data_IF_600724533415
#
_entry.id   IF_600724533415
#
_cell.length_a   1.000
_cell.length_b   1.000
_cell.length_c   1.000
_cell.angle_alpha   90.00
_cell.angle_beta   90.00
_cell.angle_gamma   90.00
#
_symmetry.space_group_name_H-M   'P 1'
#
loop_
_entity.id
_entity.type
_entity.pdbx_description
1 polymer ?
#
# COMPACT_ATOMS: atom_id res chain seq x y z
N UNK A 1 -3.04 -10.54 -10.66
CA UNK A 1 -3.36 -8.84 -10.39
C UNK A 1 -3.37 -8.18 -11.49
N UNK A 2 -1.95 -7.93 -11.86
CA UNK A 2 -2.15 -6.61 -13.10
C UNK A 2 -2.68 -7.98 -14.51
N UNK A 3 -2.99 -9.13 -14.67
CA UNK A 3 -3.66 -9.62 -15.96
C UNK A 3 -5.18 -9.39 -15.89
N UNK A 4 -5.55 -9.26 -14.53
CA UNK A 4 -6.92 -8.76 -14.66
C UNK A 4 -6.92 -7.39 -14.75
N UNK A 5 -6.29 -6.47 -14.65
CA UNK A 5 -5.75 -4.85 -15.09
C UNK A 5 -5.44 -4.82 -16.07
N UNK A 6 -5.46 -5.84 -17.02
CA UNK A 6 -5.22 -5.16 -18.68
C UNK A 6 -6.53 -5.76 -19.42
N UNK A 7 -7.09 -7.20 -18.98
CA UNK A 7 -8.52 -7.06 -19.44
C UNK A 7 -9.46 -6.41 -19.05
N UNK A 8 -9.38 -5.65 -18.07
CA UNK A 8 -10.52 -4.19 -18.01
C UNK A 8 -10.33 -3.10 -18.75
N UNK A 9 -9.00 -3.17 -19.55
CA UNK A 9 -8.64 -1.46 -20.23
C UNK A 9 -9.17 -1.79 -21.74
N UNK A 10 -9.52 -3.04 -22.01
CA UNK A 10 -10.10 -3.53 -23.64
C UNK A 10 -9.04 -3.71 -24.44
N UNK A 11 -7.49 -3.40 -23.62
CA UNK A 11 -6.30 -3.84 -24.76
C UNK A 11 -6.38 -5.74 -24.87
N UNK A 12 -7.08 -5.69 -25.95
CA UNK A 12 -6.62 -7.15 -26.82
C UNK A 12 -4.68 -7.33 -26.94
N UNK A 13 -3.78 -7.45 -25.63
CA UNK A 13 -2.72 -7.06 -26.75
C UNK A 13 -2.21 -8.99 -26.75
N UNK A 14 -1.45 -9.73 -27.28
CA UNK A 14 -0.80 -10.23 -27.40
C UNK A 14 0.71 -10.09 -26.80
N UNK A 15 0.46 -9.73 -25.20
CA UNK A 15 1.87 -9.95 -24.54
C UNK A 15 2.04 -11.36 -23.87
N UNK A 16 1.73 -12.57 -24.53
CA UNK A 16 2.36 -13.74 -24.19
C UNK A 16 4.34 -13.83 -23.50
N UNK A 17 4.18 -13.13 -22.86
CA UNK A 17 5.52 -13.28 -21.94
C UNK A 17 4.97 -13.07 -20.56
N UNK A 18 5.84 -13.74 -19.87
CA UNK A 18 5.54 -13.99 -18.24
C UNK A 18 6.06 -12.73 -17.45
N UNK A 19 5.94 -12.01 -17.24
CA UNK A 19 6.45 -10.45 -17.15
C UNK A 19 5.66 -10.51 -15.51
N UNK A 20 5.87 -11.44 -14.35
CA UNK A 20 5.69 -11.93 -13.41
C UNK A 20 7.08 -11.29 -12.59
N UNK A 21 8.12 -11.81 -13.33
CA UNK A 21 9.56 -11.39 -12.69
C UNK A 21 9.56 -9.54 -12.35
N UNK A 22 8.93 -8.76 -12.67
CA UNK A 22 9.29 -7.20 -13.26
C UNK A 22 8.45 -7.05 -11.39
N UNK A 23 7.43 -8.07 -11.54
CA UNK A 23 6.39 -7.59 -10.27
C UNK A 23 7.69 -7.95 -8.73
N UNK A 24 8.10 -9.08 -9.05
CA UNK A 24 8.62 -9.75 -7.79
C UNK A 24 10.00 -8.90 -7.81
N UNK A 25 10.90 -8.06 -9.01
CA UNK A 25 11.66 -7.01 -9.03
C UNK A 25 11.37 -5.84 -7.92
N UNK A 26 10.05 -5.48 -8.09
CA UNK A 26 9.92 -4.41 -7.83
C UNK A 26 9.13 -4.33 -6.11
N UNK A 27 8.86 -5.36 -6.15
CA UNK A 27 8.14 -5.80 -4.49
C UNK A 27 9.25 -5.50 -3.75
N UNK A 28 10.91 -5.84 -3.46
CA UNK A 28 11.41 -5.42 -2.44
C UNK A 28 11.43 -3.71 -1.97
N UNK A 29 11.73 -3.05 -3.39
CA UNK A 29 11.67 -1.46 -3.41
C UNK A 29 10.06 -1.28 -2.34
N UNK A 30 8.94 -1.76 -3.42
CA UNK A 30 7.87 -1.41 -2.64
C UNK A 30 7.42 -1.65 -1.00
N UNK A 31 7.77 -2.79 -0.68
CA UNK A 31 8.34 -2.83 1.01
C UNK A 31 8.95 -2.36 1.58
N UNK A 32 10.21 -1.92 1.02
CA UNK A 32 11.43 -1.06 1.42
C UNK A 32 10.45 0.07 2.10
N UNK A 33 10.14 0.61 0.91
CA UNK A 33 9.57 1.95 1.00
C UNK A 33 8.37 2.46 1.92
N UNK A 34 7.69 1.44 1.80
CA UNK A 34 6.60 1.53 2.76
C UNK A 34 6.84 1.64 4.72
N UNK A 35 7.95 0.70 4.73
CA UNK A 35 8.57 0.56 5.94
C UNK A 35 9.66 1.81 6.17
N UNK A 36 10.61 2.60 5.20
CA UNK A 36 11.01 3.36 5.38
C UNK A 36 10.33 4.43 5.98
N UNK A 37 8.63 4.96 5.08
CA UNK A 37 7.84 5.67 4.99
C UNK A 37 7.14 5.96 6.84
N UNK A 38 6.57 4.53 7.34
CA UNK A 38 6.38 4.16 8.53
C UNK A 38 7.22 4.18 9.43
N UNK A 39 8.32 3.92 9.16
CA UNK A 39 9.33 4.30 10.32
C UNK A 39 9.57 6.21 10.53
N UNK A 40 9.23 6.89 9.85
CA UNK A 40 9.36 8.25 9.86
C UNK A 40 8.38 8.84 10.02
N UNK A 41 6.99 8.49 10.02
CA UNK A 41 5.86 9.09 10.39
C UNK A 41 5.41 8.45 11.98
N UNK A 42 5.42 7.54 11.92
CA UNK A 42 5.13 7.04 13.25
C UNK A 42 6.18 7.19 14.53
N UNK A 43 5.71 8.10 15.38
CA UNK A 43 5.94 8.91 16.49
C UNK A 43 6.28 7.88 18.01
N UNK A 44 6.32 6.65 18.18
CA UNK A 44 6.63 5.44 19.20
C UNK A 44 7.94 5.56 19.27
N UNK A 45 8.17 5.34 20.97
CA UNK A 45 9.54 5.66 21.08
C UNK A 45 10.56 4.09 20.71
N UNK A 46 9.64 2.81 20.11
CA UNK A 46 10.37 1.92 20.29
C UNK A 46 9.50 1.39 19.00
N UNK A 47 9.08 2.42 17.85
CA UNK A 47 8.82 1.87 16.49
C UNK A 47 9.79 1.50 15.35
N UNK A 48 11.06 2.05 16.04
CA UNK A 48 12.63 2.00 14.93
C UNK A 48 13.06 0.59 14.88
N UNK A 49 13.48 -0.09 15.99
CA UNK A 49 13.77 -1.41 16.28
C UNK A 49 12.45 -2.65 15.68
N UNK A 50 11.05 -2.07 15.97
CA UNK A 50 10.22 -2.87 15.60
C UNK A 50 10.25 -2.91 13.79
N UNK A 51 10.26 -2.19 13.45
CA UNK A 51 9.65 -1.47 11.98
C UNK A 51 10.84 -2.64 11.38
N UNK A 52 12.04 -2.28 12.02
CA UNK A 52 13.53 -2.41 11.18
C UNK A 52 13.15 -4.45 11.31
N UNK A 53 12.93 -4.50 12.75
CA UNK A 53 12.30 -5.89 12.26
C UNK A 53 11.65 -6.75 11.47
N UNK A 54 9.98 -6.30 10.78
CA UNK A 54 9.35 -6.46 10.36
C UNK A 54 10.04 -6.32 8.94
N UNK A 55 10.96 -5.68 8.20
CA UNK A 55 11.55 -5.15 6.91
C UNK A 55 12.52 -6.49 7.34
N UNK A 56 13.10 -6.75 8.04
CA UNK A 56 14.05 -8.41 7.87
C UNK A 56 13.06 -9.42 8.47
N UNK A 57 12.09 -9.54 8.90
CA UNK A 57 10.69 -10.56 8.20
C UNK A 57 10.25 -10.94 7.25
N UNK A 58 9.72 -9.69 6.55
CA UNK A 58 9.48 -9.50 5.13
C UNK A 58 10.23 -10.04 4.09
N UNK A 59 11.83 -9.49 4.33
CA UNK A 59 13.00 -9.96 3.61
C UNK A 59 13.27 -11.53 3.52
N UNK A 60 12.98 -11.96 4.64
CA UNK A 60 12.86 -13.76 4.85
C UNK A 60 12.29 -14.16 4.05
N UNK A 61 11.11 -13.66 3.90
CA UNK A 61 9.85 -13.97 3.54
C UNK A 61 9.85 -13.99 2.10
N UNK A 62 10.47 -13.40 1.52
CA UNK A 62 11.07 -12.83 0.05
C UNK A 62 11.53 -13.81 -0.50
N UNK A 63 12.87 -13.93 0.16
CA UNK A 63 14.00 -15.22 -0.06
C UNK A 63 13.04 -16.63 0.29
N UNK A 64 12.80 -16.72 0.85
CA UNK A 64 11.77 -18.20 1.39
C UNK A 64 11.08 -18.23 0.27
N UNK A 65 10.11 -17.36 -0.38
CA UNK A 65 9.10 -17.94 -1.34
C UNK A 65 9.89 -17.45 -2.85
N UNK A 66 10.98 -16.55 -3.21
CA UNK A 66 11.79 -16.94 -4.27
C UNK A 66 12.77 -18.35 -4.41
N UNK A 67 13.39 -18.82 -3.11
CA UNK A 67 14.18 -20.49 -3.55
C UNK A 67 12.71 -21.54 -3.57
N UNK A 68 11.63 -21.51 -2.74
CA UNK A 68 10.72 -22.45 -2.78
C UNK A 68 10.05 -22.19 -4.40
N UNK A 69 9.81 -21.36 -4.87
CA UNK A 69 8.82 -21.76 -6.10
C UNK A 69 9.31 -21.12 -7.01
N UNK A 70 10.47 -20.42 -7.51
CA UNK A 70 11.27 -19.37 -8.35
C UNK A 70 10.86 -18.53 -8.36
N UNK A 71 11.63 -17.71 -9.36
CA UNK A 71 11.44 -16.24 -9.58
C UNK A 71 10.50 -16.01 -11.03
N UNK A 72 9.89 -17.16 -11.36
CA UNK A 72 9.24 -17.16 -12.21
C UNK A 72 7.64 -16.76 -11.85
N UNK A 73 7.12 -17.53 -10.59
CA UNK A 73 6.10 -17.12 -9.84
C UNK A 73 5.87 -16.33 -9.17
N UNK A 74 4.51 -15.59 -9.30
CA UNK A 74 3.98 -14.56 -8.90
C UNK A 74 4.21 -15.08 -7.09
N UNK A 75 5.14 -13.67 -6.39
CA UNK A 75 5.22 -14.15 -5.17
C UNK A 75 3.77 -13.46 -4.14
N UNK A 76 3.12 -14.74 -4.59
CA UNK A 76 1.69 -14.37 -3.61
C UNK A 76 1.80 -14.14 -2.25
N UNK A 77 2.17 -15.07 -1.86
CA UNK A 77 2.36 -15.34 0.04
C UNK A 77 2.79 -14.07 0.48
N UNK A 78 3.98 -13.29 -0.38
CA UNK A 78 4.95 -12.07 0.73
C UNK A 78 3.87 -11.12 0.10
N UNK A 79 3.02 -10.96 -0.57
CA UNK A 79 2.10 -9.86 -1.21
C UNK A 79 1.19 -9.54 0.03
N UNK A 80 0.57 -10.71 0.28
CA UNK A 80 -0.38 -10.80 1.63
C UNK A 80 -0.14 -10.93 2.86
N UNK A 81 1.11 -11.00 3.43
CA UNK A 81 2.19 -10.93 4.36
C UNK A 81 2.34 -9.13 4.52
N UNK A 82 2.42 -8.68 3.35
CA UNK A 82 2.85 -7.07 3.43
C UNK A 82 1.67 -6.55 3.49
N UNK A 83 0.46 -6.59 2.83
CA UNK A 83 -0.80 -6.10 3.07
C UNK A 83 -1.05 -6.09 4.60
N UNK A 84 -0.92 -7.53 4.97
CA UNK A 84 -1.27 -7.68 6.96
C UNK A 84 -0.64 -6.89 7.86
N UNK A 85 1.00 -6.93 7.11
CA UNK A 85 1.82 -5.72 7.80
C UNK A 85 1.38 -4.22 8.02
N UNK A 86 1.16 -3.84 6.73
CA UNK A 86 0.67 -2.01 6.23
C UNK A 86 -0.38 -2.04 6.98
N UNK A 87 -1.33 -3.16 7.14
CA UNK A 87 -2.38 -3.10 7.86
C UNK A 87 -2.39 -2.76 9.45
N UNK A 88 -1.59 -3.10 9.96
CA UNK A 88 -0.67 -3.06 11.45
C UNK A 88 0.05 -1.62 11.67
N UNK A 89 0.89 -1.54 10.64
CA UNK A 89 1.47 -0.55 10.66
C UNK A 89 0.19 0.82 10.78
N UNK A 90 -0.92 0.51 10.01
CA UNK A 90 -1.73 1.80 10.16
C UNK A 90 -2.54 1.99 10.95
N UNK A 91 -2.43 0.51 11.52
CA UNK A 91 -3.14 0.77 13.08
C UNK A 91 -2.28 1.56 14.05
N UNK A 92 -1.09 1.22 13.85
CA UNK A 92 -0.57 1.46 15.04
C UNK A 92 0.19 3.21 14.90
N UNK A 93 0.34 3.79 13.61
CA UNK A 93 0.11 5.22 13.09
C UNK A 93 -1.02 6.19 13.84
N UNK A 94 -2.20 4.98 13.67
CA UNK A 94 -3.72 6.36 14.23
C UNK A 94 -3.75 5.87 15.76
N UNK A 95 -3.04 4.96 17.00
CA UNK A 95 -3.13 4.71 18.04
C UNK A 95 -1.89 5.71 18.13
N UNK A 96 -1.11 6.23 17.20
CA UNK A 96 0.23 6.91 17.53
C UNK A 96 -0.72 8.50 17.43
N UNK A 97 -1.61 8.65 16.84
CA UNK A 97 -2.23 9.92 17.22
C UNK A 97 -2.89 10.37 18.10
N UNK A 98 -3.30 9.11 18.53
CA UNK A 98 -4.39 9.22 20.01
C UNK A 98 -3.70 9.67 20.73
N UNK A 99 -2.61 8.99 21.01
CA UNK A 99 -1.56 9.64 22.14
C UNK A 99 -1.09 11.09 22.43
N UNK A 100 -1.54 11.44 21.26
CA UNK A 100 -0.31 12.80 21.25
C UNK A 100 -1.68 13.78 22.07
N UNK A 101 -1.18 15.16 22.58
CA UNK A 101 -1.74 15.60 23.40
C UNK A 101 -2.41 16.81 22.69
N UNK A 102 -1.33 16.96 21.27
CA UNK A 102 -1.58 17.99 21.02
C UNK A 102 -2.50 18.24 19.98
N UNK A 103 -3.33 19.32 19.65
CA UNK A 103 -4.32 19.28 18.88
C UNK A 103 -3.87 19.86 17.77
N UNK A 104 -3.65 18.99 16.81
CA UNK A 104 -2.77 19.23 15.31
C UNK A 104 -4.25 18.63 13.95
N UNK A 105 -4.48 19.82 13.43
CA UNK A 105 -5.15 19.61 12.62
C UNK A 105 -4.87 18.38 11.31
N UNK A 106 -5.24 16.96 11.40
CA UNK A 106 -5.15 16.29 11.11
C UNK A 106 -5.41 16.42 9.63
N UNK A 107 -6.96 16.71 8.88
CA UNK A 107 -7.13 17.32 7.57
C UNK A 107 -5.70 17.85 6.89
N UNK A 108 -4.94 18.45 7.31
CA UNK A 108 -3.87 19.43 7.07
C UNK A 108 -3.08 18.68 6.85
N UNK A 109 -2.54 17.65 7.86
CA UNK A 109 -1.70 16.38 7.72
C UNK A 109 -1.36 15.47 6.10
N UNK A 110 -0.19 15.84 5.96
CA UNK A 110 0.13 14.79 4.66
C UNK A 110 0.50 13.03 5.12
N UNK A 111 0.76 12.89 6.44
CA UNK A 111 0.76 11.47 6.48
C UNK A 111 -0.54 10.56 6.93
N UNK A 112 -1.45 11.76 7.72
CA UNK A 112 -3.00 11.35 7.68
C UNK A 112 -3.46 10.55 6.53
N UNK A 113 -3.21 12.00 5.46
CA UNK A 113 -3.99 11.16 4.30
C UNK A 113 -3.15 9.78 3.21
N UNK A 114 -2.09 9.82 3.48
CA UNK A 114 -1.24 9.25 2.69
C UNK A 114 -1.31 7.86 3.63
N UNK A 115 -1.49 7.62 4.76
CA UNK A 115 -1.97 6.17 5.72
C UNK A 115 -3.10 5.76 5.71
N UNK A 116 -3.76 6.76 5.45
CA UNK A 116 -5.08 6.73 5.25
C UNK A 116 -6.17 6.28 4.16
N UNK A 117 -5.13 6.00 3.07
CA UNK A 117 -5.01 5.91 1.20
C UNK A 117 -4.59 4.34 1.73
N UNK A 118 -3.35 4.38 2.13
CA UNK A 118 -3.25 3.20 2.21
C UNK A 118 -3.90 1.83 3.41
N UNK A 119 -4.63 2.58 4.31
CA UNK A 119 -5.48 1.64 5.33
C UNK A 119 -6.53 0.80 4.34
N UNK A 120 -7.55 1.90 3.44
CA UNK A 120 -8.31 1.47 2.70
C UNK A 120 -8.01 0.71 1.80
N UNK A 121 -6.97 0.61 0.63
CA UNK A 121 -6.20 0.27 0.23
C UNK A 121 -6.28 -1.49 0.64
N UNK A 122 -5.43 -1.35 1.33
CA UNK A 122 -4.96 -3.37 2.42
C UNK A 122 -5.70 -3.96 2.86
N UNK A 123 -6.66 -2.77 3.10
CA UNK A 123 -8.30 -3.47 4.02
C UNK A 123 -9.01 -4.02 2.80
N UNK A 124 -9.06 -3.61 1.69
CA UNK A 124 -9.90 -4.10 0.06
C UNK A 124 -9.00 -5.01 0.11
N UNK A 125 -8.14 -5.38 -0.42
CA UNK A 125 -6.80 -6.24 -0.75
C UNK A 125 -6.93 -7.30 -0.12
N UNK A 126 -6.70 -7.20 1.64
CA UNK A 126 -6.83 -8.30 2.35
C UNK A 126 -8.03 -8.95 2.61
N UNK A 127 -9.61 -8.15 2.72
CA UNK A 127 -10.56 -9.03 2.56
C UNK A 127 -10.87 -10.11 1.04
N UNK A 128 -10.37 -8.84 -0.12
CA UNK A 128 -10.62 -9.95 -1.36
C UNK A 128 -10.04 -10.98 -1.44
N UNK A 129 -8.77 -11.17 -0.71
CA UNK A 129 -8.00 -12.37 -0.87
C UNK A 129 -8.16 -13.31 0.09
N UNK A 130 -9.07 -12.71 1.24
CA UNK A 130 -8.99 -13.95 2.47
C UNK A 130 -10.58 -14.68 1.77
N UNK A 131 -11.76 -13.62 1.23
CA UNK A 131 -13.08 -14.35 0.71
C UNK A 131 -12.35 -14.78 -0.98
N UNK A 132 -11.70 -15.12 -1.32
CA UNK A 132 -11.37 -15.42 -2.74
C UNK A 132 -11.89 -16.23 -3.47
N UNK A 133 -12.35 -17.53 -3.14
CA UNK A 133 -12.85 -18.64 -3.32
C UNK A 133 -14.65 -18.63 -3.54
N UNK A 134 -14.93 -17.17 -2.12
CA UNK A 134 -16.64 -16.91 -2.58
C UNK A 134 -17.03 -15.60 -3.67
N UNK A 135 -15.51 -14.90 -3.26
CA UNK A 135 -16.11 -13.70 -4.71
C UNK A 135 -15.65 -14.54 -6.41
N UNK A 136 -14.53 -15.29 -6.21
CA UNK A 136 -14.72 -15.84 -7.59
C UNK A 136 -15.92 -16.66 -8.32
N UNK A 137 -16.95 -16.98 -7.48
CA UNK A 137 -18.44 -17.23 -7.91
C UNK A 137 -19.77 -16.33 -8.22
N UNK A 138 -18.88 -15.26 -7.55
CA UNK A 138 -19.81 -14.01 -7.64
C UNK A 138 -19.32 -13.23 -9.15
N UNK A 139 -19.76 -13.71 -10.73
CA UNK A 139 -19.52 -13.21 -11.36
C UNK A 139 -20.89 -12.10 -12.16
N UNK A 140 -20.48 -10.50 -11.73
CA UNK A 140 -21.13 -9.78 -12.42
C UNK A 140 -21.50 -9.57 -13.50
N UNK A 141 -22.47 -9.06 -14.49
CA UNK A 141 -22.94 -8.86 -15.43
C UNK A 141 -21.50 -8.66 -16.20
N UNK A 142 -21.28 -9.27 -17.36
CA UNK A 142 -20.70 -9.07 -18.51
C UNK A 142 -18.88 -9.99 -17.75
N UNK A 143 -19.08 -10.99 -17.04
CA UNK A 143 -18.23 -12.04 -16.48
C UNK A 143 -16.88 -11.43 -15.93
N UNK A 144 -16.96 -10.14 -15.71
CA UNK A 144 -15.96 -9.09 -14.73
C UNK A 144 -15.76 -9.76 -13.44
N UNK A 145 -14.68 -10.14 -12.59
CA UNK A 145 -14.95 -10.96 -11.32
C UNK A 145 -14.84 -9.83 -10.48
N UNK A 146 -16.02 -9.79 -9.56
CA UNK A 146 -16.08 -8.70 -8.50
C UNK A 146 -14.57 -8.55 -7.84
N UNK A 147 -13.83 -9.41 -7.75
CA UNK A 147 -13.05 -9.09 -7.11
C UNK A 147 -11.60 -7.56 -7.60
N UNK A 148 -11.85 -7.80 -9.46
CA UNK A 148 -11.00 -6.22 -10.34
C UNK A 148 -11.69 -5.27 -9.93
N UNK A 149 -12.92 -5.01 -10.01
CA UNK A 149 -13.80 -4.14 -9.27
C UNK A 149 -13.30 -3.92 -8.20
N UNK A 150 -13.24 -4.16 -7.10
CA UNK A 150 -12.73 -3.54 -5.60
C UNK A 150 -11.41 -3.19 -5.90
N UNK A 151 -10.63 -3.93 -6.31
CA UNK A 151 -8.95 -3.50 -6.38
C UNK A 151 -9.08 -2.38 -7.40
N UNK A 152 -9.71 -2.28 -8.28
CA UNK A 152 -9.78 -0.66 -8.72
C UNK A 152 -10.49 0.34 -8.09
N UNK A 153 -11.66 0.21 -7.30
CA UNK A 153 -12.18 1.21 -6.89
C UNK A 153 -11.04 0.97 -5.44
N UNK A 154 -10.17 0.53 -4.80
CA UNK A 154 -9.24 0.40 -3.83
C UNK A 154 -8.63 1.43 -4.18
N UNK A 155 -7.49 1.29 -5.68
CA UNK A 155 -6.61 2.04 -6.49
C UNK A 155 -6.88 3.65 -6.64
N UNK A 156 -8.17 3.49 -6.82
CA UNK A 156 -8.57 4.91 -6.84
C UNK A 156 -8.94 5.78 -6.05
N UNK A 157 -9.38 5.19 -4.77
CA UNK A 157 -9.44 5.81 -3.11
C UNK A 157 -8.02 6.28 -2.94
N UNK A 158 -6.98 5.05 -3.13
CA UNK A 158 -5.69 5.06 -2.72
C UNK A 158 -4.28 5.91 -3.27
N UNK A 159 -4.85 5.94 -4.61
CA UNK A 159 -4.34 7.40 -5.47
C UNK A 159 -4.94 8.47 -5.24
N UNK A 160 -6.44 9.30 -4.94
CA UNK A 160 -7.12 10.10 -4.79
C UNK A 160 -6.09 10.79 -3.24
N UNK A 161 -6.04 9.57 -2.12
CA UNK A 161 -5.97 10.06 -1.05
C UNK A 161 -4.20 10.68 -0.68
N UNK A 162 -3.70 9.88 -1.92
CA UNK A 162 -2.26 9.97 -2.26
C UNK A 162 -1.77 11.28 -2.62
N UNK A 163 -2.87 11.90 -3.84
CA UNK A 163 -2.26 13.41 -4.69
C UNK A 163 -2.84 14.23 -3.39
N UNK A 164 -3.50 14.01 -2.48
CA UNK A 164 -4.00 14.97 -1.37
C UNK A 164 -3.30 15.35 -0.38
N UNK A 165 -2.25 13.83 -0.08
CA UNK A 165 -1.21 13.84 0.86
C UNK A 165 0.09 14.69 -0.02
N UNK A 166 0.11 15.07 -1.71
CA UNK A 166 1.60 15.47 -1.59
C UNK A 166 0.67 17.39 -2.11
N UNK A 167 -0.36 17.49 -1.95
CA UNK A 167 -0.69 18.26 -1.92
C UNK A 167 -0.60 19.31 -0.63
N UNK A 168 -0.99 18.78 0.39
CA UNK A 168 -0.75 19.25 1.62
C UNK A 168 0.61 19.41 1.94
N UNK A 169 1.92 18.53 1.56
CA UNK A 169 2.94 19.08 1.80
C UNK A 169 3.59 20.23 1.14
N UNK A 170 2.59 20.60 -0.53
CA UNK A 170 3.74 21.46 -0.79
C UNK A 170 2.71 22.91 -0.66
N UNK A 171 1.50 22.94 -0.12
CA UNK A 171 0.74 24.03 0.52
C UNK A 171 1.60 24.61 2.11
N UNK A 172 1.96 23.57 2.60
CA UNK A 172 2.50 23.38 3.72
C UNK A 172 3.85 24.16 3.84
N UNK A 173 4.86 23.97 2.41
CA UNK A 173 6.28 24.53 2.22
C UNK A 173 5.97 26.16 1.64
N UNK A 174 4.80 26.42 0.76
CA UNK A 174 4.50 27.74 0.74
C UNK A 174 4.20 28.47 1.95
N UNK A 175 3.64 28.31 2.89
CA UNK A 175 3.41 28.89 3.97
C UNK A 175 4.66 29.22 4.72
N UNK A 176 5.97 28.40 4.86
CA UNK A 176 7.13 28.72 5.63
C UNK A 176 7.53 29.35 4.16
N UNK A 177 7.89 29.50 3.48
CA UNK A 177 8.46 30.05 2.57
C UNK A 177 8.21 31.57 2.98
N UNK A 178 6.73 32.26 2.92
CA UNK A 178 6.16 33.00 3.15
C UNK A 178 6.25 33.71 4.30
N UNK A 179 6.33 32.90 5.69
CA UNK A 179 6.50 33.53 7.36
C UNK A 179 8.39 34.25 6.87
N UNK A 180 9.21 33.33 5.79
CA UNK A 180 10.61 33.97 6.08
C UNK A 180 10.83 34.98 5.28
N UNK A 181 10.22 35.62 4.22
CA UNK A 181 10.21 36.69 3.29
C UNK A 181 9.48 38.02 4.32
N UNK A 182 9.05 38.06 5.71
CA UNK A 182 8.24 38.99 6.41
C UNK A 182 9.25 39.53 7.22
N UNK A 183 10.40 38.65 7.39
CA UNK A 183 11.46 38.85 8.63
C UNK A 183 13.15 39.76 7.70
#
# INVERSE_FOLDING_TARGET
MVLEWFNFIGLNYKLLKNNQWLYNSFMPVYGLFYFYVFNHIIKLKRIKPFVLLLSISFLGVLLWEGFSHGFSNFFFRTLIYLSVVQLFLCGLYFYSIFQQDEYSDLLKDAAFWFVTGTLFYTAIVASTSIFFSELLKLQVKNQIPLRAILVVLGNIIMYGCWIKSFLCINNKQTYITQSYSQH
#
